data_IF_326059082482
#
_entry.id   IF_326059082482
#
_cell.length_a   1.000
_cell.length_b   1.000
_cell.length_c   1.000
_cell.angle_alpha   90.00
_cell.angle_beta   90.00
_cell.angle_gamma   90.00
#
_symmetry.space_group_name_H-M   'P 1'
#
loop_
_entity.id
_entity.type
_entity.pdbx_description
1 polymer ?
#
# COMPACT_ATOMS: atom_id res chain seq x y z
N UNK A 1 -23.67 -52.65 5.86
CA UNK A 1 -24.26 -51.67 5.51
C UNK A 1 -24.32 -50.71 4.69
N UNK A 2 -23.66 -50.33 3.32
CA UNK A 2 -23.14 -49.48 2.24
C UNK A 2 -24.27 -48.79 1.54
N UNK A 3 -25.02 -47.79 1.47
CA UNK A 3 -25.81 -47.02 0.98
C UNK A 3 -24.95 -46.52 -0.64
N UNK A 4 -25.47 -47.25 -1.41
CA UNK A 4 -24.99 -46.85 -3.00
C UNK A 4 -25.87 -45.38 -3.27
N UNK A 5 -24.90 -44.71 -3.56
CA UNK A 5 -25.11 -43.49 -4.42
C UNK A 5 -25.82 -43.30 -5.80
N UNK A 6 -27.18 -42.79 -6.67
CA UNK A 6 -27.47 -42.67 -7.80
C UNK A 6 -26.90 -41.66 -8.58
N UNK A 7 -26.44 -42.12 -9.94
CA UNK A 7 -25.74 -41.43 -11.18
C UNK A 7 -26.81 -40.07 -11.50
N UNK A 8 -26.39 -39.08 -11.83
CA UNK A 8 -26.71 -38.04 -12.51
C UNK A 8 -26.50 -38.56 -13.81
N UNK A 9 -28.57 -37.73 -14.27
CA UNK A 9 -28.15 -37.81 -15.57
C UNK A 9 -28.01 -36.49 -16.91
N UNK A 10 -27.27 -36.44 -17.07
CA UNK A 10 -27.16 -35.01 -18.08
C UNK A 10 -28.44 -34.51 -18.80
N UNK A 11 -28.75 -33.58 -18.79
CA UNK A 11 -29.63 -32.99 -19.64
C UNK A 11 -29.35 -31.86 -20.55
N UNK A 12 -29.34 -32.72 -21.98
CA UNK A 12 -29.19 -31.51 -23.16
C UNK A 12 -30.11 -30.66 -23.31
N UNK A 13 -29.40 -29.38 -23.06
CA UNK A 13 -30.69 -28.03 -23.88
C UNK A 13 -30.48 -27.65 -25.12
N UNK A 14 -31.35 -27.42 -25.53
CA UNK A 14 -32.00 -27.56 -26.95
C UNK A 14 -31.96 -26.00 -27.26
N UNK A 15 -31.38 -25.47 -28.33
CA UNK A 15 -31.15 -23.82 -28.89
C UNK A 15 -32.64 -23.91 -29.82
N UNK A 16 -33.58 -22.63 -29.22
CA UNK A 16 -34.60 -22.32 -29.55
C UNK A 16 -34.32 -20.63 -30.46
N UNK A 17 -34.13 -20.60 -31.52
CA UNK A 17 -33.99 -19.54 -32.11
C UNK A 17 -35.53 -19.14 -32.21
N UNK A 18 -35.65 -17.47 -31.80
CA UNK A 18 -36.65 -16.64 -32.31
C UNK A 18 -36.23 -14.91 -33.21
N UNK A 19 -36.83 -14.21 -33.20
CA UNK A 19 -36.94 -14.31 -34.84
C UNK A 19 -36.45 -12.27 -34.59
N UNK A 20 -36.22 -11.34 -35.79
CA UNK A 20 -35.35 -9.93 -35.63
C UNK A 20 -36.86 -9.64 -36.02
N UNK A 21 -36.88 -7.96 -35.21
CA UNK A 21 -37.65 -6.73 -35.62
C UNK A 21 -37.86 -6.05 -34.59
N UNK A 22 -37.10 -4.86 -34.85
CA UNK A 22 -36.98 -3.98 -34.05
C UNK A 22 -36.05 -2.65 -34.08
N UNK A 23 -35.76 -2.24 -35.47
CA UNK A 23 -34.58 -0.71 -35.59
C UNK A 23 -35.22 0.27 -34.81
N UNK A 24 -35.23 0.38 -33.52
CA UNK A 24 -35.19 2.03 -32.34
C UNK A 24 -34.31 3.13 -33.63
N UNK A 25 -34.78 4.07 -33.72
CA UNK A 25 -34.03 5.22 -33.91
C UNK A 25 -32.67 5.23 -33.09
N UNK A 26 -31.77 5.52 -33.23
CA UNK A 26 -30.13 5.84 -32.70
C UNK A 26 -30.51 7.27 -32.19
N UNK A 27 -30.67 7.35 -30.77
CA UNK A 27 -30.93 8.92 -30.17
C UNK A 27 -29.50 8.74 -30.41
N UNK A 28 -29.21 10.07 -30.91
CA UNK A 28 -27.74 11.10 -30.88
C UNK A 28 -27.13 11.18 -29.74
N UNK A 29 -25.56 10.40 -29.39
CA UNK A 29 -25.93 10.66 -28.09
C UNK A 29 -24.64 12.09 -27.80
N UNK A 30 -25.03 13.00 -27.83
CA UNK A 30 -24.52 14.02 -27.20
C UNK A 30 -23.20 13.71 -26.41
N UNK A 31 -22.42 13.91 -27.38
CA UNK A 31 -20.87 14.26 -26.34
C UNK A 31 -21.42 15.36 -25.73
N UNK A 32 -21.09 14.32 -24.44
CA UNK A 32 -20.85 15.66 -23.18
C UNK A 32 -19.54 15.68 -22.98
N UNK A 33 -19.22 16.94 -23.05
CA UNK A 33 -17.83 18.01 -22.48
C UNK A 33 -17.66 17.21 -21.35
N UNK A 34 -16.63 16.17 -21.49
CA UNK A 34 -15.66 15.79 -20.10
C UNK A 34 -15.51 16.91 -19.32
N UNK A 35 -16.16 16.97 -18.23
CA UNK A 35 -15.81 17.65 -17.36
C UNK A 35 -14.35 17.52 -16.92
N UNK A 36 -13.63 18.51 -17.00
CA UNK A 36 -12.08 17.96 -16.65
C UNK A 36 -12.20 18.09 -14.98
N UNK A 37 -11.51 17.39 -14.24
CA UNK A 37 -11.42 17.05 -12.77
C UNK A 37 -11.05 18.33 -12.59
N UNK A 38 -10.77 18.65 -11.17
CA UNK A 38 -10.50 19.99 -10.49
C UNK A 38 -8.97 19.88 -10.39
N UNK A 39 -7.76 20.74 -10.76
CA UNK A 39 -6.63 20.20 -10.36
C UNK A 39 -6.71 20.33 -8.66
N UNK A 40 -5.60 19.41 -8.43
CA UNK A 40 -5.80 19.30 -6.50
C UNK A 40 -5.09 21.00 -6.24
N UNK A 41 -5.74 20.82 -5.40
CA UNK A 41 -4.70 22.61 -4.61
C UNK A 41 -3.04 22.24 -4.44
N UNK A 42 -2.72 23.53 -5.44
CA UNK A 42 -1.17 22.84 -4.74
C UNK A 42 -0.64 23.11 -3.49
N UNK A 43 -1.11 23.47 -2.25
CA UNK A 43 -1.05 23.22 -0.88
C UNK A 43 -1.30 21.78 -0.41
N UNK A 44 -2.19 20.99 -0.73
CA UNK A 44 -2.45 19.90 -0.75
C UNK A 44 -1.87 18.42 -0.57
N UNK A 45 -0.19 18.69 -1.42
CA UNK A 45 1.10 18.18 -0.90
C UNK A 45 2.43 19.33 -1.01
N UNK A 46 2.69 19.69 -0.13
CA UNK A 46 3.51 18.45 0.63
C UNK A 46 1.90 18.67 2.06
N UNK A 47 1.92 17.97 3.09
CA UNK A 47 0.96 18.36 4.49
C UNK A 47 1.32 17.01 5.31
N UNK A 48 0.67 17.66 5.89
CA UNK A 48 0.59 16.25 7.47
C UNK A 48 -1.16 15.89 7.40
N UNK A 49 -1.62 15.00 7.77
CA UNK A 49 -2.85 14.38 7.88
C UNK A 49 -2.96 13.76 9.31
N UNK A 50 -4.19 14.33 9.84
CA UNK A 50 -4.91 13.39 10.98
C UNK A 50 -5.74 11.83 10.06
N UNK A 51 -5.37 10.79 10.19
CA UNK A 51 -6.16 9.77 9.64
C UNK A 51 -6.77 8.68 10.38
N UNK A 52 -7.53 8.39 10.16
CA UNK A 52 -8.94 7.28 11.21
C UNK A 52 -9.08 6.53 9.83
N UNK A 53 -8.93 4.94 11.04
CA UNK A 53 -8.98 3.87 10.41
C UNK A 53 -10.01 2.80 11.28
N UNK A 54 -11.55 2.79 10.93
CA UNK A 54 -12.43 1.71 11.90
C UNK A 54 -11.84 0.56 12.57
N UNK A 55 -10.92 -0.54 11.15
CA UNK A 55 -10.42 -1.41 11.55
C UNK A 55 -9.64 -1.54 12.67
N UNK A 56 -8.33 -0.62 12.16
CA UNK A 56 -7.81 -0.42 13.47
C UNK A 56 -7.82 0.39 14.60
N UNK A 57 -9.26 1.05 14.34
CA UNK A 57 -9.49 1.48 15.78
C UNK A 57 -10.06 0.73 17.05
N UNK A 58 -10.99 -0.57 16.01
CA UNK A 58 -11.56 -1.40 16.77
C UNK A 58 -10.64 -2.53 17.13
N UNK A 59 -9.37 -2.85 16.61
CA UNK A 59 -8.67 -4.07 17.31
C UNK A 59 -7.64 -3.52 17.83
N UNK A 60 -7.15 -2.19 18.05
CA UNK A 60 -6.03 -1.87 18.56
C UNK A 60 -6.26 -0.14 19.44
N UNK A 61 -7.31 0.17 19.86
CA UNK A 61 -7.65 1.61 20.27
C UNK A 61 -7.15 1.39 22.05
N UNK A 62 -5.97 1.71 22.34
CA UNK A 62 -5.97 2.05 23.81
C UNK A 62 -6.03 3.53 24.58
N UNK A 63 -6.83 3.90 25.13
CA UNK A 63 -7.04 4.86 26.30
C UNK A 63 -5.90 5.98 25.57
N UNK A 64 -4.38 5.53 25.85
CA UNK A 64 -2.94 6.35 25.95
C UNK A 64 -2.77 5.94 24.54
N UNK A 65 -3.82 5.60 23.60
CA UNK A 65 -2.79 5.45 22.02
C UNK A 65 -2.62 6.94 21.16
N UNK A 66 -1.73 7.30 20.59
CA UNK A 66 -1.25 8.49 19.87
C UNK A 66 -2.40 8.21 18.57
N UNK A 67 -2.51 9.75 18.52
CA UNK A 67 -3.33 9.71 17.10
C UNK A 67 -3.13 9.63 15.32
N UNK A 68 -3.58 8.53 15.14
CA UNK A 68 -2.79 8.09 14.07
C UNK A 68 -2.80 9.34 13.11
N UNK A 69 -1.31 9.44 12.43
CA UNK A 69 -1.51 10.24 11.29
C UNK A 69 -0.28 10.22 10.25
N UNK A 70 -0.26 10.69 9.11
CA UNK A 70 0.09 10.75 8.02
C UNK A 70 1.00 12.12 7.11
N UNK A 71 1.87 12.30 6.97
CA UNK A 71 3.00 12.90 6.74
C UNK A 71 3.30 12.58 4.88
N UNK A 72 3.00 13.94 4.26
CA UNK A 72 3.29 13.27 2.83
C UNK A 72 4.51 14.36 2.12
N UNK A 73 5.45 14.19 1.43
CA UNK A 73 5.65 15.20 0.76
C UNK A 73 6.63 14.40 -0.57
N UNK A 74 6.83 15.03 -1.66
CA UNK A 74 7.60 14.86 -2.82
C UNK A 74 9.09 14.89 -2.55
N UNK A 75 10.07 13.96 -3.51
CA UNK A 75 11.19 13.99 -3.12
C UNK A 75 11.59 15.55 -3.78
N UNK A 76 12.86 15.93 -3.16
CA UNK A 76 13.55 16.91 -3.41
C UNK A 76 14.42 16.85 -4.99
N UNK A 77 14.49 17.87 -6.00
CA UNK A 77 15.13 17.75 -6.81
C UNK A 77 14.16 17.51 -7.87
N UNK A 78 13.85 15.87 -7.78
CA UNK A 78 13.45 15.08 -8.99
C UNK A 78 11.52 15.38 -9.08
N UNK A 79 11.10 15.63 -7.88
CA UNK A 79 9.66 15.55 -7.67
C UNK A 79 9.26 13.93 -8.39
N UNK A 80 10.15 12.94 -8.48
CA UNK A 80 9.67 11.64 -9.27
C UNK A 80 8.98 10.41 -8.43
N UNK A 81 9.16 10.98 -7.08
CA UNK A 81 8.26 10.13 -6.12
C UNK A 81 8.11 11.04 -4.75
N UNK A 82 6.37 10.52 -4.24
CA UNK A 82 5.81 10.92 -3.40
C UNK A 82 6.28 9.58 -2.00
N UNK A 83 6.40 10.55 -0.94
CA UNK A 83 7.10 9.87 -0.12
C UNK A 83 6.15 10.14 1.16
N UNK A 84 6.10 9.13 1.82
CA UNK A 84 5.13 9.43 3.47
C UNK A 84 5.43 9.22 4.40
N UNK A 85 5.63 9.56 5.66
CA UNK A 85 5.79 9.09 6.39
C UNK A 85 4.36 8.56 7.78
N UNK A 86 4.13 7.76 8.69
CA UNK A 86 2.59 7.58 8.76
C UNK A 86 3.17 7.22 10.13
N UNK A 87 2.21 7.12 10.94
CA UNK A 87 1.52 5.89 12.09
C UNK A 87 0.51 6.04 12.51
N UNK A 88 0.28 4.59 12.33
CA UNK A 88 -1.36 3.87 12.36
C UNK A 88 -1.82 2.92 13.86
N UNK A 89 -1.41 4.00 14.66
CA UNK A 89 -1.16 3.40 16.39
C UNK A 89 -0.21 2.32 16.59
N UNK A 90 -0.58 1.35 15.90
CA UNK A 90 0.21 -0.27 16.06
C UNK A 90 1.00 -0.56 15.13
N UNK A 91 0.88 0.15 14.00
CA UNK A 91 2.62 0.33 13.13
C UNK A 91 2.86 1.53 12.67
N UNK A 92 4.05 1.87 12.99
CA UNK A 92 4.80 3.15 12.23
C UNK A 92 5.55 2.45 10.87
N UNK A 93 5.91 3.53 10.22
CA UNK A 93 6.82 3.67 9.12
C UNK A 93 7.22 4.30 7.99
N UNK A 94 7.31 4.29 6.67
CA UNK A 94 7.72 5.01 5.53
C UNK A 94 7.07 4.67 4.51
N UNK A 95 6.22 5.11 3.91
CA UNK A 95 5.90 4.90 2.62
C UNK A 95 6.84 5.84 1.28
N UNK A 96 6.35 4.75 0.08
CA UNK A 96 7.20 5.45 -1.07
C UNK A 96 6.07 5.16 -1.91
N UNK A 97 5.75 6.04 -3.10
CA UNK A 97 5.58 5.65 -4.71
C UNK A 97 5.88 6.35 -5.46
N UNK A 98 5.01 6.22 -6.75
CA UNK A 98 5.35 7.02 -7.89
C UNK A 98 5.09 8.45 -7.56
N UNK A 99 5.08 9.29 -8.96
CA UNK A 99 5.32 10.82 -9.06
C UNK A 99 3.40 11.54 -7.99
N UNK A 100 3.68 12.59 -7.49
CA UNK A 100 2.96 13.10 -6.91
C UNK A 100 1.30 13.09 -7.67
N UNK A 101 -0.08 12.95 -7.29
CA UNK A 101 -1.39 12.80 -7.71
C UNK A 101 -1.49 14.69 -8.26
N UNK A 102 -1.95 14.99 -9.48
CA UNK A 102 -2.14 16.08 -9.42
C UNK A 102 -3.49 16.80 -9.95
N UNK A 103 -4.88 15.54 -9.94
CA UNK A 103 -5.83 16.06 -9.95
C UNK A 103 -6.70 15.23 -8.99
N UNK A 104 -7.99 16.13 -8.58
CA UNK A 104 -8.34 15.55 -7.44
C UNK A 104 -9.14 14.55 -8.03
N UNK A 105 -9.31 13.37 -7.35
CA UNK A 105 -9.92 11.77 -7.71
C UNK A 105 -8.70 11.06 -8.09
N UNK A 106 -7.33 11.46 -7.96
CA UNK A 106 -6.13 10.53 -8.47
C UNK A 106 -5.47 10.01 -7.46
N UNK A 107 -5.50 8.14 -7.86
CA UNK A 107 -4.89 7.98 -6.55
C UNK A 107 -3.31 7.63 -6.84
N UNK A 108 -2.82 7.79 -5.80
CA UNK A 108 -1.27 7.35 -5.12
C UNK A 108 -1.14 6.10 -5.02
N UNK A 109 -0.93 4.63 -5.40
CA UNK A 109 0.09 4.04 -5.41
C UNK A 109 1.16 3.87 -4.46
N UNK A 110 1.35 3.22 -3.65
CA UNK A 110 2.77 2.91 -2.71
C UNK A 110 2.94 2.01 -1.92
N UNK A 111 4.54 1.79 -2.07
CA UNK A 111 4.92 0.47 -0.95
C UNK A 111 4.97 1.01 0.09
N UNK A 112 5.31 0.53 1.31
CA UNK A 112 5.22 0.85 2.82
C UNK A 112 6.32 -0.28 3.74
N UNK A 113 7.65 0.45 4.33
CA UNK A 113 7.97 -0.49 5.13
C UNK A 113 7.94 -0.12 6.83
N UNK A 114 8.32 -0.85 7.69
CA UNK A 114 7.83 0.30 9.32
C UNK A 114 7.78 -0.53 10.01
N UNK A 115 7.68 -0.70 11.14
CA UNK A 115 8.10 -1.29 12.24
C UNK A 115 6.64 -1.27 13.49
N UNK A 116 6.39 -2.50 13.99
CA UNK A 116 5.05 -2.36 15.09
C UNK A 116 5.54 -1.15 16.09
N UNK A 117 4.82 -0.89 17.10
CA UNK A 117 5.20 0.15 17.74
C UNK A 117 5.58 -0.19 19.34
N UNK A 118 4.66 -1.81 19.44
CA UNK A 118 5.12 -2.09 21.09
C UNK A 118 6.47 -2.40 21.14
N UNK A 119 7.11 -3.74 20.53
CA UNK A 119 8.39 -4.05 20.55
C UNK A 119 9.15 -4.13 19.36
N UNK A 120 8.85 -2.80 18.60
CA UNK A 120 9.65 -2.35 17.37
C UNK A 120 9.74 -3.53 17.04
N UNK A 121 9.04 -4.96 16.13
CA UNK A 121 9.51 -5.78 15.62
C UNK A 121 9.54 -4.97 13.76
N UNK A 122 10.29 -5.38 12.68
CA UNK A 122 10.44 -4.91 11.60
C UNK A 122 9.33 -5.51 11.05
N UNK A 123 8.29 -5.01 10.34
CA UNK A 123 6.79 -5.68 9.52
C UNK A 123 7.49 -6.07 8.55
N UNK A 124 7.20 -7.61 8.27
CA UNK A 124 7.60 -8.15 7.29
C UNK A 124 5.94 -8.56 6.36
N UNK A 125 5.81 -8.54 5.04
CA UNK A 125 4.93 -9.33 4.17
C UNK A 125 4.72 -10.75 4.59
N UNK A 126 3.86 -11.58 4.94
CA UNK A 126 3.07 -12.85 5.20
C UNK A 126 3.66 -13.75 4.19
N UNK A 127 3.39 -12.95 2.65
CA UNK A 127 3.80 -14.02 1.56
C UNK A 127 4.68 -13.20 0.30
N UNK A 128 4.41 -14.00 -0.92
CA UNK A 128 5.51 -13.04 -1.39
C UNK A 128 5.53 -11.64 -2.56
N UNK A 129 4.73 -10.70 -1.27
CA UNK A 129 4.36 -9.44 -1.48
C UNK A 129 5.06 -8.39 -1.16
N UNK A 130 4.77 -7.29 -1.87
CA UNK A 130 5.30 -5.81 -1.15
C UNK A 130 4.22 -5.67 -0.34
N UNK A 131 4.62 -4.96 0.78
CA UNK A 131 3.24 -4.49 1.80
C UNK A 131 3.35 -3.09 1.18
N UNK A 132 1.56 -2.80 0.66
CA UNK A 132 1.45 -1.71 -0.42
C UNK A 132 0.06 -1.07 0.20
N UNK A 133 -0.07 0.07 -0.41
CA UNK A 133 -0.99 0.66 -0.19
C UNK A 133 -1.79 1.68 -1.45
N UNK A 134 -2.72 2.61 -1.32
CA UNK A 134 -3.48 3.49 -2.08
C UNK A 134 -3.72 4.64 -0.96
N UNK A 135 -3.57 5.58 -1.75
CA UNK A 135 -4.62 7.40 -1.21
C UNK A 135 -5.12 7.74 -2.50
N UNK A 136 -6.21 8.02 -2.57
CA UNK A 136 -6.82 9.13 -2.83
C UNK A 136 -7.03 10.09 -2.87
N UNK A 137 -6.71 11.29 -3.25
CA UNK A 137 -6.90 13.01 -2.96
C UNK A 137 -8.54 13.35 -3.58
N UNK A 138 -9.22 13.47 -2.40
CA UNK A 138 -10.77 14.29 -2.65
C UNK A 138 -10.70 15.40 -2.82
N UNK A 139 -9.42 16.52 -2.56
CA UNK A 139 -9.48 17.68 -2.76
C UNK A 139 -9.96 18.37 -1.07
N UNK A 140 -9.53 19.59 -0.95
CA UNK A 140 -9.62 20.34 0.13
C UNK A 140 -9.02 19.46 1.63
N UNK A 141 -7.85 19.39 1.28
CA UNK A 141 -6.98 18.49 2.09
C UNK A 141 -7.80 16.89 2.57
N UNK A 142 -8.85 16.49 1.72
CA UNK A 142 -8.88 14.94 2.29
C UNK A 142 -8.89 13.91 1.36
N UNK A 143 -8.67 13.12 2.26
CA UNK A 143 -7.86 11.89 2.01
C UNK A 143 -8.85 10.60 2.06
N UNK A 144 -9.16 9.63 1.04
CA UNK A 144 -8.99 8.02 1.76
C UNK A 144 -7.86 7.11 0.57
N UNK A 145 -7.82 5.96 2.05
CA UNK A 145 -7.03 5.14 1.28
C UNK A 145 -6.74 3.87 1.94
N UNK A 146 -6.48 3.06 1.46
CA UNK A 146 -6.36 1.75 1.97
C UNK A 146 -4.58 1.40 2.27
N UNK A 147 -4.45 0.69 3.00
CA UNK A 147 -2.87 -0.58 3.27
C UNK A 147 -3.11 -1.51 4.21
N UNK A 148 -2.09 -2.45 3.53
CA UNK A 148 -2.50 -4.14 3.94
C UNK A 148 -0.95 -3.92 4.76
N UNK A 149 -0.96 -5.25 5.78
CA UNK A 149 -0.48 -5.79 6.32
C UNK A 149 -0.84 -6.27 7.75
N UNK A 150 -0.22 -7.30 8.09
CA UNK A 150 -0.70 -8.71 9.15
C UNK A 150 -1.46 -7.49 10.13
N UNK A 151 -0.63 -6.82 10.46
CA UNK A 151 -1.54 -6.34 11.94
C UNK A 151 -2.66 -5.46 11.65
N UNK A 152 -2.55 -5.01 10.31
CA UNK A 152 -3.63 -3.98 9.15
C UNK A 152 -5.22 -4.69 8.95
N UNK A 153 -4.53 -5.76 9.09
CA UNK A 153 -5.69 -7.03 8.62
C UNK A 153 -5.10 -6.62 6.93
N UNK A 154 -5.88 -7.66 5.70
CA UNK A 154 -6.07 -7.80 4.49
C UNK A 154 -5.46 -6.58 4.08
N UNK A 155 -6.45 -5.24 4.25
CA UNK A 155 -6.31 -3.80 3.18
C UNK A 155 -7.84 -3.49 4.77
N UNK A 156 -6.37 -2.50 5.48
CA UNK A 156 -7.67 -1.65 6.07
C UNK A 156 -7.54 -0.84 5.47
N UNK A 157 -8.91 0.60 5.06
CA UNK A 157 -9.37 1.22 4.86
C UNK A 157 -8.99 2.19 5.85
N UNK A 158 -8.90 3.76 5.28
CA UNK A 158 -8.73 5.15 6.56
C UNK A 158 -9.01 6.10 5.26
N UNK A 159 -9.39 6.65 6.23
CA UNK A 159 -9.73 8.16 5.89
C UNK A 159 -9.05 9.64 6.15
N UNK A 160 -8.58 10.46 5.72
CA UNK A 160 -7.98 11.70 6.55
C UNK A 160 -8.61 13.04 6.18
N UNK A 161 -7.47 14.07 6.65
CA UNK A 161 -7.80 15.51 6.89
C UNK A 161 -6.71 16.16 7.33
N UNK A 162 -6.41 16.94 5.96
CA UNK A 162 -4.69 17.72 6.46
C UNK A 162 -4.83 18.80 7.97
N UNK A 163 -3.98 18.71 8.04
CA UNK A 163 -3.84 19.71 9.27
C UNK A 163 -2.97 20.63 8.48
N UNK A 164 -3.75 22.03 9.52
CA UNK A 164 -2.39 23.61 9.21
C UNK A 164 -0.86 23.34 9.25
N UNK A 165 -0.28 22.00 9.46
CA UNK A 165 1.08 22.05 9.91
C UNK A 165 1.75 22.27 8.71
N UNK A 166 2.77 22.92 8.32
CA UNK A 166 4.00 22.68 7.23
C UNK A 166 5.07 21.37 7.24
N UNK A 167 4.86 20.31 6.30
CA UNK A 167 5.87 19.92 6.19
C UNK A 167 6.78 20.32 5.50
N UNK A 168 7.95 20.52 5.89
CA UNK A 168 9.25 20.56 5.26
C UNK A 168 9.65 19.64 4.13
N UNK A 169 10.24 19.80 2.79
CA UNK A 169 10.85 18.92 2.14
C UNK A 169 11.98 18.27 2.51
N UNK A 170 12.81 19.18 3.44
CA UNK A 170 13.99 18.29 4.21
C UNK A 170 13.79 17.07 5.02
N UNK A 171 12.36 17.03 5.70
CA UNK A 171 11.82 15.53 6.10
C UNK A 171 12.25 14.15 5.42
N UNK A 172 12.07 14.91 4.14
CA UNK A 172 11.90 13.62 2.80
C UNK A 172 13.71 12.79 3.32
N UNK A 173 14.26 13.94 3.18
CA UNK A 173 15.82 13.24 3.25
C UNK A 173 15.64 12.28 4.74
N UNK A 174 15.13 12.20 5.52
CA UNK A 174 14.81 11.24 6.99
C UNK A 174 14.19 10.64 6.71
N UNK A 175 13.02 9.79 5.83
CA UNK A 175 12.57 9.27 5.57
C UNK A 175 13.12 8.27 4.40
N UNK A 176 13.71 8.86 3.24
CA UNK A 176 14.69 7.80 2.46
C UNK A 176 15.48 7.51 3.15
N UNK A 177 16.40 7.69 4.33
CA UNK A 177 17.22 7.16 5.14
C UNK A 177 16.43 5.93 5.94
N UNK A 178 15.58 6.18 6.91
CA UNK A 178 14.42 5.04 7.22
C UNK A 178 14.26 4.15 6.25
N UNK A 179 13.65 4.23 5.51
CA UNK A 179 13.51 3.19 4.58
C UNK A 179 14.13 2.26 3.92
N UNK A 180 15.26 2.97 3.36
CA UNK A 180 17.08 2.16 3.22
C UNK A 180 17.19 1.35 4.43
N UNK A 181 17.50 1.76 5.52
CA UNK A 181 17.89 1.25 7.00
C UNK A 181 17.04 0.13 7.33
N UNK A 182 16.04 0.14 6.95
CA UNK A 182 14.91 -1.01 7.04
C UNK A 182 15.47 -2.08 5.89
N UNK A 183 15.78 -1.66 4.85
CA UNK A 183 16.42 -2.67 3.86
C UNK A 183 17.48 -3.63 3.85
N UNK A 184 18.06 -2.51 4.67
CA UNK A 184 19.83 -3.10 4.94
C UNK A 184 19.01 -4.31 6.31
N UNK A 185 18.58 -3.69 7.43
CA UNK A 185 18.41 -4.97 8.48
C UNK A 185 18.05 -5.77 7.56
N UNK A 186 16.60 -5.93 7.35
CA UNK A 186 15.90 -6.79 6.54
C UNK A 186 17.28 -7.90 5.98
N UNK A 187 18.37 -7.50 4.98
CA UNK A 187 19.18 -8.17 4.43
C UNK A 187 20.12 -9.14 5.38
N UNK A 188 20.54 -8.10 6.55
CA UNK A 188 21.18 -8.51 7.37
C UNK A 188 20.70 -9.92 8.40
N UNK A 189 19.61 -9.36 8.60
CA UNK A 189 18.60 -10.86 9.14
C UNK A 189 19.02 -12.43 7.98
N UNK A 190 18.45 -11.79 6.93
CA UNK A 190 18.65 -13.10 6.03
C UNK A 190 19.90 -13.56 5.98
N UNK A 191 20.60 -13.05 5.97
CA UNK A 191 22.37 -13.35 5.97
C UNK A 191 22.55 -14.32 7.59
N UNK A 192 22.14 -13.69 8.11
CA UNK A 192 22.36 -14.77 9.70
C UNK A 192 21.39 -16.00 9.60
N UNK A 193 20.64 -15.89 9.22
CA UNK A 193 19.42 -16.65 9.09
C UNK A 193 19.79 -17.68 8.65
N UNK A 194 20.39 -17.30 6.93
CA UNK A 194 20.59 -18.41 6.22
C UNK A 194 21.91 -19.48 6.88
N UNK A 195 22.83 -18.92 7.48
CA UNK A 195 24.24 -19.22 8.07
C UNK A 195 23.58 -20.34 9.35
N UNK A 196 22.82 -19.57 10.03
CA UNK A 196 22.16 -20.11 11.62
C UNK A 196 21.42 -21.61 10.79
N UNK A 197 20.42 -21.40 9.71
CA UNK A 197 19.93 -22.82 9.25
C UNK A 197 20.73 -23.63 8.62
N UNK A 198 21.99 -23.05 8.00
CA UNK A 198 23.12 -23.87 7.28
C UNK A 198 23.68 -25.28 8.60
N UNK A 199 24.42 -24.07 9.51
CA UNK A 199 24.97 -24.71 11.03
C UNK A 199 24.02 -25.94 11.68
N UNK A 200 23.09 -25.48 11.60
CA UNK A 200 21.94 -26.63 12.20
C UNK A 200 21.10 -27.75 11.45
N UNK A 201 21.91 -27.79 10.31
CA UNK A 201 22.11 -28.69 9.21
C UNK A 201 20.27 -29.34 9.35
N UNK A 202 19.90 -27.75 9.15
CA UNK A 202 18.28 -27.64 8.59
C UNK A 202 17.87 -27.82 6.59
N UNK A 203 17.64 -28.22 6.60
CA UNK A 203 17.77 -28.55 5.14
C UNK A 203 17.44 -27.92 4.21
N UNK A 204 17.61 -27.44 3.03
CA UNK A 204 17.45 -26.09 2.07
C UNK A 204 15.91 -26.33 2.18
N UNK A 205 15.05 -27.06 2.48
CA UNK A 205 13.33 -26.56 2.18
C UNK A 205 12.59 -25.87 3.77
N UNK A 206 13.59 -26.13 4.96
CA UNK A 206 13.09 -25.31 6.21
C UNK A 206 13.79 -24.16 6.20
N UNK A 207 14.66 -23.65 5.20
CA UNK A 207 15.74 -22.42 5.02
C UNK A 207 15.03 -21.80 4.09
N UNK A 208 13.70 -22.31 2.97
CA UNK A 208 13.04 -21.95 1.89
C UNK A 208 11.90 -21.15 2.40
N UNK A 209 11.03 -22.44 4.00
CA UNK A 209 9.52 -21.66 4.55
C UNK A 209 9.96 -20.35 5.27
N UNK A 210 11.56 -20.48 5.64
CA UNK A 210 11.34 -19.11 6.32
C UNK A 210 12.40 -18.27 5.48
N UNK A 211 13.34 -18.58 4.81
CA UNK A 211 13.88 -17.55 3.82
C UNK A 211 12.77 -17.12 2.66
N UNK A 212 11.94 -17.59 2.21
CA UNK A 212 10.98 -17.09 0.97
C UNK A 212 10.38 -15.53 1.49
N UNK A 213 10.00 -15.33 3.13
CA UNK A 213 9.61 -14.13 3.57
C UNK A 213 10.68 -13.19 3.85
N UNK A 214 11.92 -13.53 3.82
CA UNK A 214 13.21 -12.81 3.58
C UNK A 214 13.49 -12.05 1.94
N UNK A 215 13.62 -13.44 1.41
CA UNK A 215 14.65 -12.84 -0.07
C UNK A 215 13.61 -11.87 -1.05
N UNK A 216 12.48 -11.61 -0.22
CA UNK A 216 11.29 -11.09 -1.50
C UNK A 216 11.26 -9.60 -1.01
N UNK A 217 11.53 -9.01 -0.06
CA UNK A 217 11.91 -7.27 0.66
C UNK A 217 12.66 -6.73 -0.42
N UNK A 218 13.35 -7.15 -1.17
CA UNK A 218 14.83 -6.55 -1.80
C UNK A 218 14.12 -6.02 -3.27
N UNK A 219 13.96 -5.11 -3.05
CA UNK A 219 14.16 -4.00 -4.26
C UNK A 219 15.30 -4.21 -4.64
N UNK A 220 16.29 -4.12 -5.56
CA UNK A 220 17.62 -3.57 -5.35
C UNK A 220 17.01 -2.21 -5.18
N UNK A 221 18.41 -1.15 -4.65
CA UNK A 221 18.43 0.60 -4.93
C UNK A 221 17.54 0.89 -5.94
N UNK A 222 16.82 1.19 -6.39
CA UNK A 222 16.14 1.66 -7.51
C UNK A 222 17.17 2.74 -8.12
N UNK A 223 17.46 3.01 -9.29
CA UNK A 223 18.52 3.96 -8.98
C UNK A 223 18.52 5.83 -9.01
N UNK A 224 17.01 6.16 -8.57
CA UNK A 224 16.61 7.09 -7.88
C UNK A 224 17.04 6.88 -6.72
N UNK A 225 17.23 5.80 -5.67
CA UNK A 225 17.95 6.01 -4.71
C UNK A 225 19.45 6.20 -4.49
N UNK A 226 20.25 6.05 -5.29
CA UNK A 226 21.16 6.60 -5.17
C UNK A 226 21.95 7.47 -5.77
N UNK A 227 21.16 8.32 -5.95
CA UNK A 227 21.68 9.70 -6.06
C UNK A 227 21.85 10.10 -4.92
N UNK A 228 22.73 10.76 -4.65
CA UNK A 228 23.42 11.74 -3.58
C UNK A 228 23.06 13.20 -4.22
N UNK A 229 21.92 13.52 -3.41
CA UNK A 229 21.00 14.91 -3.27
C UNK A 229 22.29 15.37 -2.55
N UNK A 230 23.95 15.24 -2.84
CA UNK A 230 24.13 16.38 -2.46
C UNK A 230 24.28 17.58 -3.33
N UNK A 231 24.18 18.70 -2.55
CA UNK A 231 24.03 20.33 -2.68
C UNK A 231 23.90 20.54 -1.74
#
# INVERSE_FOLDING_TARGET
MVAEAPAQKNVKRKASRAPAVGVEPAAKKTKGKAIEAPQLLGDDIPGQYRIWSPYIKENWEDEDAKPMNLKLAPSLGTGRHLWGAFHFQVVEGVMRGGPPPKYVGDTWEFMWRGTETGEGEIMFPNDDGVLRGSITFLGDGKIKGTITGDLLGEEAEFTGRKLKTSITSTAVKGWKKTFRSMNELSFGMRQYWKEACAEQGLTRRFAYQYGKELHRCADGPAPSDTSSDES
#
